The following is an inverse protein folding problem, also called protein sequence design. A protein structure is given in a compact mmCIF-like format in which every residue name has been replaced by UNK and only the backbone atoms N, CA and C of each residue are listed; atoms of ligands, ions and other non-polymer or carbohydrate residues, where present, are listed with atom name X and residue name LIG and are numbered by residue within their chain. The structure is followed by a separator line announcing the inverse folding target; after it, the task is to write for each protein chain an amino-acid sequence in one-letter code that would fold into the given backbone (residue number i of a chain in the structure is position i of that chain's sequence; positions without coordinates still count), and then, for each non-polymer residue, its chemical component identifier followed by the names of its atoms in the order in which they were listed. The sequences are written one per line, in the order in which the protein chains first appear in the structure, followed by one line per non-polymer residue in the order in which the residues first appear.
data_IF_056203695734
#
_entry.id   IF_056203695734
#
_cell.length_a   1.000
_cell.length_b   1.000
_cell.length_c   1.000
_cell.angle_alpha   90.00
_cell.angle_beta   90.00
_cell.angle_gamma   90.00
#
_symmetry.space_group_name_H-M   'P 1'
#
loop_
_entity.id
_entity.type
_entity.pdbx_description
1 polymer ?
#
# COMPACT_ATOMS: atom_id res chain seq x y z
N UNK A 1 -64.71 7.67 17.47
CA UNK A 1 -65.21 9.00 16.68
C UNK A 1 -64.07 9.80 16.33
N UNK A 2 -64.64 10.22 15.10
CA UNK A 2 -63.52 11.51 13.95
C UNK A 2 -61.84 10.69 14.34
N UNK A 3 -61.46 10.38 13.22
CA UNK A 3 -61.64 11.45 11.93
C UNK A 3 -60.25 12.19 11.24
N UNK A 4 -59.40 12.00 10.52
CA UNK A 4 -58.92 12.80 9.19
C UNK A 4 -57.75 13.73 9.90
N UNK A 5 -56.15 14.04 9.49
CA UNK A 5 -56.10 13.88 7.90
C UNK A 5 -54.38 14.37 7.75
N UNK A 6 -53.98 13.77 7.02
CA UNK A 6 -52.46 14.48 6.89
C UNK A 6 -52.47 16.17 6.18
N UNK A 7 -51.47 16.93 6.67
CA UNK A 7 -50.83 17.79 5.20
C UNK A 7 -50.06 17.96 4.50
N UNK A 8 -50.43 17.68 3.27
CA UNK A 8 -49.56 18.15 2.25
C UNK A 8 -50.01 19.72 2.16
N UNK A 9 -48.71 20.37 1.95
CA UNK A 9 -48.59 21.42 0.75
C UNK A 9 -47.47 22.39 0.33
N UNK A 10 -47.13 22.44 -1.07
CA UNK A 10 -46.48 23.87 -1.69
C UNK A 10 -45.60 24.56 -0.69
N UNK A 11 -44.22 24.41 -1.58
CA UNK A 11 -43.88 25.16 -2.53
C UNK A 11 -44.23 26.64 -3.05
N UNK A 12 -42.96 27.15 -2.63
CA UNK A 12 -42.85 28.96 -3.04
C UNK A 12 -41.30 28.91 -3.79
N UNK A 13 -40.92 29.21 -5.10
CA UNK A 13 -40.84 30.12 -5.76
C UNK A 13 -39.38 30.69 -5.60
N UNK A 14 -38.51 31.44 -5.91
CA UNK A 14 -38.36 31.74 -7.55
C UNK A 14 -36.97 31.25 -7.72
N UNK A 15 -36.42 31.19 -8.80
CA UNK A 15 -35.94 31.67 -9.84
C UNK A 15 -34.92 32.26 -10.16
N UNK A 16 -33.80 32.04 -10.65
CA UNK A 16 -33.10 32.60 -11.97
C UNK A 16 -31.90 31.59 -12.76
N UNK A 17 -32.26 32.01 -13.67
CA UNK A 17 -31.74 31.72 -15.39
C UNK A 17 -30.49 30.48 -15.17
N UNK A 18 -30.88 29.71 -15.56
CA UNK A 18 -30.13 28.67 -16.60
C UNK A 18 -29.57 29.01 -17.67
N UNK A 19 -28.85 29.73 -18.27
CA UNK A 19 -28.35 29.96 -19.82
C UNK A 19 -27.65 28.30 -19.93
N UNK A 20 -28.51 28.69 -21.06
CA UNK A 20 -28.20 27.36 -21.97
C UNK A 20 -27.36 27.92 -23.23
N UNK A 21 -26.22 27.67 -22.71
CA UNK A 21 -24.81 28.52 -24.08
C UNK A 21 -25.01 27.07 -24.61
N UNK A 22 -25.61 26.76 -25.98
CA UNK A 22 -24.96 25.83 -26.56
C UNK A 22 -23.55 25.89 -27.08
N UNK A 23 -22.65 24.26 -27.12
CA UNK A 23 -22.19 24.12 -28.04
C UNK A 23 -22.03 22.38 -28.41
N UNK A 24 -21.87 22.08 -29.18
CA UNK A 24 -22.38 20.69 -29.40
C UNK A 24 -21.25 19.71 -29.17
N UNK A 25 -21.15 18.48 -28.42
CA UNK A 25 -20.13 17.48 -28.68
C UNK A 25 -19.79 17.35 -29.70
N UNK A 26 -18.91 17.32 -30.01
CA UNK A 26 -17.94 16.92 -31.12
C UNK A 26 -17.34 15.39 -30.71
N UNK A 27 -18.10 14.65 -31.06
CA UNK A 27 -17.67 13.45 -31.74
C UNK A 27 -17.07 13.28 -32.41
N UNK A 28 -15.97 13.15 -32.09
CA UNK A 28 -15.17 13.02 -33.11
C UNK A 28 -15.27 11.21 -33.51
N UNK A 29 -15.20 10.84 -34.87
CA UNK A 29 -15.72 9.18 -35.25
C UNK A 29 -14.43 8.28 -34.80
N UNK A 30 -15.02 7.52 -34.33
CA UNK A 30 -14.35 6.02 -34.36
C UNK A 30 -13.44 5.93 -35.17
N UNK A 31 -13.02 5.50 -35.58
CA UNK A 31 -12.05 4.23 -36.80
C UNK A 31 -12.63 3.25 -36.08
N UNK A 32 -12.85 2.32 -37.15
CA UNK A 32 -13.05 0.67 -36.85
C UNK A 32 -12.07 -0.09 -36.48
N UNK A 33 -11.85 -0.93 -35.64
CA UNK A 33 -10.74 -1.83 -35.18
C UNK A 33 -9.92 -1.05 -34.41
N UNK A 34 -10.11 -0.82 -33.33
CA UNK A 34 -9.31 -0.21 -32.46
C UNK A 34 -9.84 -0.09 -30.82
N UNK A 35 -9.41 -1.75 -29.97
CA UNK A 35 -10.05 -1.41 -28.40
C UNK A 35 -9.16 -0.76 -27.92
N UNK A 36 -8.98 0.49 -28.04
CA UNK A 36 -8.46 1.07 -26.42
C UNK A 36 -8.89 2.52 -26.44
N UNK A 37 -9.96 2.76 -25.44
CA UNK A 37 -10.43 3.83 -24.98
C UNK A 37 -9.53 4.71 -23.72
N UNK A 38 -8.92 5.55 -24.38
CA UNK A 38 -8.36 6.33 -23.04
C UNK A 38 -9.34 6.87 -22.22
N UNK A 39 -9.05 6.63 -21.26
CA UNK A 39 -9.73 7.54 -20.21
C UNK A 39 -8.74 8.55 -19.59
N UNK A 40 -9.29 9.88 -20.28
CA UNK A 40 -8.66 10.68 -19.91
C UNK A 40 -9.57 11.92 -19.04
N UNK A 41 -9.59 11.95 -17.52
CA UNK A 41 -10.49 12.44 -16.41
C UNK A 41 -9.50 13.88 -16.64
N UNK A 42 -10.72 14.36 -16.45
CA UNK A 42 -10.31 16.32 -16.34
C UNK A 42 -9.68 16.55 -15.11
N UNK A 43 -8.81 17.31 -14.95
CA UNK A 43 -8.30 17.79 -13.45
C UNK A 43 -9.41 18.73 -13.08
N UNK A 44 -10.50 18.85 -13.39
CA UNK A 44 -11.65 19.68 -12.58
C UNK A 44 -12.69 18.70 -11.90
N UNK A 45 -12.49 16.84 -12.41
CA UNK A 45 -13.03 15.85 -11.23
C UNK A 45 -12.29 16.07 -9.99
N UNK A 46 -11.04 15.46 -10.51
CA UNK A 46 -10.07 15.72 -9.09
C UNK A 46 -10.28 16.46 -8.11
N UNK A 47 -10.78 18.21 -8.22
CA UNK A 47 -11.43 19.01 -7.08
C UNK A 47 -12.09 19.22 -6.23
N UNK A 48 -13.10 18.34 -7.26
CA UNK A 48 -14.42 18.63 -6.44
C UNK A 48 -14.36 17.42 -5.35
N UNK A 49 -13.46 16.26 -6.19
CA UNK A 49 -13.08 15.25 -4.96
C UNK A 49 -12.77 15.51 -3.84
N UNK A 50 -11.77 16.12 -4.47
CA UNK A 50 -11.04 16.60 -3.07
C UNK A 50 -11.17 17.70 -1.81
N UNK A 51 -12.45 18.24 -2.64
CA UNK A 51 -13.18 19.36 -1.96
C UNK A 51 -14.37 18.71 -1.36
N UNK A 52 -14.56 17.32 -1.76
CA UNK A 52 -16.26 17.16 -1.08
C UNK A 52 -15.73 15.89 0.04
N UNK A 53 -14.77 15.28 -0.11
CA UNK A 53 -14.24 14.62 1.29
C UNK A 53 -12.98 14.76 1.64
N UNK A 54 -11.85 15.84 1.58
CA UNK A 54 -11.03 16.52 2.00
C UNK A 54 -10.99 17.58 2.19
N UNK A 55 -12.22 18.21 3.33
CA UNK A 55 -12.09 19.50 4.31
C UNK A 55 -10.73 19.46 4.86
N UNK A 56 -9.36 19.78 4.25
CA UNK A 56 -8.43 20.59 4.72
C UNK A 56 -8.85 21.31 5.27
N UNK A 57 -7.88 21.84 6.40
CA UNK A 57 -8.24 22.92 7.16
C UNK A 57 -6.81 23.98 6.63
N UNK A 58 -6.97 25.44 6.57
CA UNK A 58 -5.85 26.24 6.27
C UNK A 58 -4.15 26.04 7.00
N UNK A 59 -4.73 25.42 7.89
CA UNK A 59 -3.46 25.01 8.59
C UNK A 59 -3.13 23.58 8.47
N UNK A 60 -3.54 22.74 7.23
CA UNK A 60 -2.85 21.45 6.70
C UNK A 60 -2.41 21.81 5.11
N UNK A 61 -1.86 23.05 5.24
CA UNK A 61 -0.85 23.36 3.70
C UNK A 61 0.54 22.98 4.29
N UNK A 62 1.37 21.68 3.10
CA UNK A 62 1.91 20.92 3.38
C UNK A 62 3.39 21.87 3.74
N UNK A 63 3.33 23.17 3.54
CA UNK A 63 4.57 23.78 3.76
C UNK A 63 4.82 24.14 5.69
N UNK A 64 3.67 23.93 6.00
CA UNK A 64 3.26 24.65 7.31
C UNK A 64 3.19 23.82 8.33
N UNK A 65 2.44 22.52 8.29
CA UNK A 65 2.81 21.15 9.07
C UNK A 65 4.13 20.56 9.46
N UNK A 66 4.76 21.03 10.56
CA UNK A 66 6.18 20.61 11.07
C UNK A 66 5.78 19.10 11.40
N UNK A 67 4.99 18.06 11.55
CA UNK A 67 4.51 16.66 11.34
C UNK A 67 4.52 16.04 10.58
N UNK A 68 4.14 16.76 9.09
CA UNK A 68 4.18 16.23 7.65
C UNK A 68 5.47 15.46 7.00
N UNK A 69 5.12 14.42 6.68
CA UNK A 69 6.28 13.20 6.73
C UNK A 69 6.96 14.12 5.47
N UNK A 70 8.67 14.32 5.19
CA UNK A 70 9.33 14.00 4.19
C UNK A 70 10.54 13.00 4.02
N UNK A 71 10.97 12.97 3.15
CA UNK A 71 11.78 12.02 2.92
C UNK A 71 13.32 12.57 3.18
N UNK A 72 14.07 11.86 3.49
CA UNK A 72 15.32 12.05 4.26
C UNK A 72 15.61 11.77 3.30
N UNK A 73 17.75 11.59 3.62
CA UNK A 73 18.64 11.24 3.14
C UNK A 73 18.40 9.19 2.24
N UNK A 74 18.48 9.47 1.39
CA UNK A 74 18.37 7.70 0.55
C UNK A 74 20.20 7.30 0.75
N UNK A 75 20.66 6.28 1.21
CA UNK A 75 21.88 5.71 1.31
C UNK A 75 22.01 4.72 0.14
N UNK A 76 23.41 4.94 -0.60
CA UNK A 76 23.68 3.73 -1.82
C UNK A 76 23.13 2.81 -1.51
N UNK A 77 22.73 1.67 -2.54
CA UNK A 77 22.43 0.47 -2.84
C UNK A 77 23.24 -0.39 -2.01
N UNK A 78 22.62 -1.04 -1.25
CA UNK A 78 23.61 -2.36 -0.36
C UNK A 78 23.63 -3.38 -1.61
N UNK A 79 25.19 -4.17 -1.46
CA UNK A 79 25.61 -5.02 -2.36
C UNK A 79 25.08 -6.41 -1.52
N UNK A 80 24.53 -7.17 -2.72
CA UNK A 80 23.99 -8.44 -2.75
C UNK A 80 25.34 -10.01 -2.98
N UNK A 81 25.65 -10.93 -2.19
CA UNK A 81 26.77 -11.78 -2.51
C UNK A 81 26.31 -12.28 -3.65
N UNK A 82 27.74 -12.63 -4.36
CA UNK A 82 27.04 -13.26 -6.08
C UNK A 82 26.50 -14.85 -6.22
N UNK A 83 26.80 -15.46 -4.72
CA UNK A 83 26.28 -16.82 -4.54
C UNK A 83 25.10 -17.04 -4.35
N UNK A 84 23.93 -15.62 -3.91
CA UNK A 84 22.89 -15.73 -3.32
C UNK A 84 22.00 -15.72 -4.77
N UNK A 85 21.07 -16.67 -5.08
CA UNK A 85 20.23 -16.97 -5.99
C UNK A 85 19.40 -15.74 -6.07
N UNK A 86 19.62 -14.94 -7.14
CA UNK A 86 18.51 -13.96 -7.95
C UNK A 86 17.29 -13.87 -8.34
N UNK A 87 16.55 -12.86 -8.13
CA UNK A 87 15.11 -13.17 -8.68
C UNK A 87 15.53 -12.65 -10.03
N UNK A 88 14.38 -13.00 -11.15
CA UNK A 88 14.56 -12.80 -13.16
C UNK A 88 14.89 -11.10 -13.04
N UNK A 89 14.51 -10.84 -12.05
CA UNK A 89 14.36 -9.10 -12.63
C UNK A 89 15.43 -8.13 -12.38
N UNK A 90 16.51 -8.85 -11.67
CA UNK A 90 17.61 -8.21 -11.04
C UNK A 90 18.58 -8.06 -12.46
N UNK A 91 18.85 -8.90 -13.14
CA UNK A 91 19.26 -9.33 -14.32
C UNK A 91 18.70 -8.64 -15.87
N UNK A 92 17.50 -8.49 -15.51
CA UNK A 92 17.10 -8.30 -17.08
C UNK A 92 16.49 -6.99 -17.61
N UNK A 93 17.16 -6.69 -18.90
CA UNK A 93 16.95 -5.39 -19.40
C UNK A 93 15.12 -5.04 -19.02
N UNK A 94 14.57 -5.70 -18.95
CA UNK A 94 12.98 -5.40 -18.56
C UNK A 94 12.85 -5.89 -17.03
N UNK A 95 12.84 -4.69 -16.23
CA UNK A 95 12.93 -4.56 -14.80
C UNK A 95 11.29 -5.26 -14.24
N UNK A 96 10.80 -5.25 -15.21
CA UNK A 96 9.22 -6.24 -14.67
C UNK A 96 9.19 -7.66 -15.19
N UNK A 97 8.37 -8.44 -14.15
CA UNK A 97 8.14 -9.88 -14.35
C UNK A 97 6.80 -9.85 -15.34
N UNK A 98 7.02 -11.04 -16.37
CA UNK A 98 5.69 -11.18 -17.01
C UNK A 98 4.56 -11.35 -16.27
N UNK A 99 3.19 -11.33 -17.06
CA UNK A 99 1.88 -11.17 -16.34
C UNK A 99 1.89 -12.81 -16.48
N UNK A 100 1.25 -13.66 -15.58
CA UNK A 100 0.84 -15.58 -15.51
C UNK A 100 -0.38 -15.31 -16.29
N UNK A 101 -1.08 -15.80 -17.30
CA UNK A 101 -2.66 -16.23 -17.42
C UNK A 101 -3.13 -16.70 -16.69
N UNK A 102 -2.88 -17.08 -15.19
CA UNK A 102 -4.13 -17.50 -14.53
C UNK A 102 -3.25 -17.54 -13.11
N UNK A 103 -4.00 -18.14 -11.82
CA UNK A 103 -3.49 -18.94 -10.57
C UNK A 103 -2.61 -20.05 -11.21
N UNK A 104 -1.40 -20.10 -10.44
CA UNK A 104 -0.93 -20.85 -10.07
C UNK A 104 -1.26 -22.41 -9.17
N UNK A 105 -1.09 -23.21 -9.86
CA UNK A 105 -1.48 -24.57 -8.53
C UNK A 105 -0.65 -25.46 -8.63
N UNK A 106 0.62 -25.17 -6.90
CA UNK A 106 1.96 -25.51 -7.42
C UNK A 106 1.61 -26.95 -5.93
N UNK A 107 2.74 -27.88 -6.79
CA UNK A 107 3.12 -29.11 -6.53
C UNK A 107 3.27 -29.31 -4.96
N UNK A 108 3.92 -30.35 -4.25
CA UNK A 108 4.22 -30.30 -2.26
C UNK A 108 5.75 -29.75 -2.59
N UNK A 109 6.55 -29.99 -4.01
CA UNK A 109 7.83 -29.45 -3.13
C UNK A 109 7.64 -27.73 -3.49
N UNK A 110 7.10 -26.84 -4.55
CA UNK A 110 6.73 -25.76 -4.73
C UNK A 110 5.87 -25.25 -3.01
N UNK A 111 5.10 -25.91 -2.61
CA UNK A 111 4.58 -25.67 -1.25
C UNK A 111 5.67 -25.16 -0.36
N UNK A 112 6.00 -26.53 -0.37
CA UNK A 112 8.04 -26.84 0.32
C UNK A 112 8.53 -25.23 0.65
N UNK A 113 8.69 -24.75 -0.71
CA UNK A 113 9.74 -23.79 -1.28
C UNK A 113 8.92 -22.71 -0.51
N UNK A 114 7.30 -22.61 -0.76
CA UNK A 114 7.06 -21.20 0.26
C UNK A 114 6.75 -21.32 1.50
N UNK A 115 6.59 -21.99 2.33
CA UNK A 115 6.51 -22.15 3.36
C UNK A 115 8.15 -21.96 3.51
N UNK A 116 9.16 -22.04 3.44
CA UNK A 116 10.58 -22.06 3.90
C UNK A 116 10.71 -20.20 3.69
N UNK A 117 10.44 -19.78 2.06
CA UNK A 117 10.04 -18.34 2.26
C UNK A 117 9.26 -17.82 3.13
N UNK A 118 8.43 -18.20 2.92
CA UNK A 118 7.36 -17.42 4.01
C UNK A 118 7.83 -17.30 5.25
N UNK A 119 8.64 -18.62 6.25
CA UNK A 119 8.78 -18.76 7.34
C UNK A 119 10.12 -17.60 7.68
N UNK A 120 10.77 -17.63 6.52
CA UNK A 120 12.05 -17.09 6.77
C UNK A 120 11.38 -15.41 7.14
N UNK A 121 10.36 -15.18 5.98
CA UNK A 121 10.17 -13.62 5.83
C UNK A 121 9.45 -12.93 6.80
N UNK A 122 8.83 -13.96 7.95
CA UNK A 122 8.38 -13.70 8.84
C UNK A 122 9.43 -13.96 10.26
N UNK A 123 10.48 -14.26 9.49
CA UNK A 123 11.45 -14.17 10.89
C UNK A 123 12.04 -12.74 10.93
N UNK A 124 12.91 -12.71 9.83
CA UNK A 124 12.81 -11.77 9.32
C UNK A 124 11.84 -10.05 9.67
N UNK A 125 10.94 -10.32 9.67
CA UNK A 125 9.48 -9.13 10.40
C UNK A 125 9.59 -9.23 11.50
N UNK A 126 9.38 -10.15 12.15
CA UNK A 126 10.03 -10.10 14.14
C UNK A 126 11.10 -9.52 14.19
N UNK A 127 12.44 -9.98 13.64
CA UNK A 127 13.51 -9.27 13.88
C UNK A 127 13.18 -7.62 13.61
N UNK A 128 12.66 -6.91 12.72
CA UNK A 128 12.73 -5.76 12.08
C UNK A 128 12.23 -4.82 13.62
N UNK A 129 10.68 -5.82 13.52
CA UNK A 129 9.80 -4.98 14.78
C UNK A 129 10.80 -5.20 16.03
N UNK A 130 11.89 -5.35 16.54
CA UNK A 130 13.05 -5.48 17.94
C UNK A 130 13.24 -4.46 17.86
N UNK A 131 13.59 -3.92 16.06
CA UNK A 131 14.54 -2.56 16.25
C UNK A 131 13.67 -1.16 16.12
N UNK A 132 12.23 -1.03 16.40
CA UNK A 132 11.37 -0.02 16.03
C UNK A 132 11.84 0.45 17.32
N UNK A 133 12.22 1.87 17.44
CA UNK A 133 12.42 2.41 18.48
C UNK A 133 12.86 4.29 18.37
N UNK A 134 12.15 5.33 19.20
CA UNK A 134 12.71 6.32 19.01
C UNK A 134 14.53 6.76 19.04
N UNK A 135 14.45 7.39 17.64
CA UNK A 135 15.75 7.77 17.00
C UNK A 135 16.11 7.10 16.29
N UNK A 136 16.13 5.81 16.05
CA UNK A 136 16.34 4.68 15.01
C UNK A 136 15.93 5.37 13.52
N UNK A 137 17.12 5.24 12.53
CA UNK A 137 16.71 5.50 11.23
C UNK A 137 15.84 4.23 10.79
N UNK A 138 15.32 4.63 9.50
CA UNK A 138 14.43 3.42 8.94
C UNK A 138 15.80 3.36 7.87
N UNK A 139 16.61 3.85 7.33
CA UNK A 139 17.77 3.30 6.65
C UNK A 139 18.98 2.23 7.50
N UNK A 140 18.32 2.47 8.84
CA UNK A 140 19.20 1.64 10.08
C UNK A 140 18.81 0.05 10.18
N UNK A 141 17.50 0.27 9.74
CA UNK A 141 16.34 -0.82 10.16
C UNK A 141 16.45 -1.87 8.32
N UNK A 142 16.64 -0.83 7.32
CA UNK A 142 17.11 -1.68 6.02
C UNK A 142 18.06 -2.94 6.19
N UNK A 143 19.50 -2.07 6.49
CA UNK A 143 20.60 -2.37 6.87
C UNK A 143 20.57 -3.72 7.64
N UNK A 144 19.83 -3.79 8.91
CA UNK A 144 20.09 -5.06 9.82
C UNK A 144 19.18 -6.29 8.92
N UNK A 145 18.27 -6.00 8.26
CA UNK A 145 17.02 -6.69 7.70
C UNK A 145 17.80 -7.13 6.40
N UNK A 146 18.48 -6.19 5.78
CA UNK A 146 19.33 -6.43 4.36
C UNK A 146 20.28 -7.73 5.09
N UNK A 147 20.90 -7.10 6.02
CA UNK A 147 22.02 -8.12 6.71
C UNK A 147 21.79 -9.61 6.74
N UNK A 148 20.46 -9.77 7.96
CA UNK A 148 19.54 -10.94 8.15
C UNK A 148 19.29 -11.75 6.83
N UNK A 149 18.53 -11.10 6.27
CA UNK A 149 18.32 -11.76 4.46
C UNK A 149 19.32 -12.42 3.73
N UNK A 150 20.56 -11.71 3.83
CA UNK A 150 21.72 -12.26 3.16
C UNK A 150 22.37 -13.33 3.98
N UNK A 151 22.21 -13.40 5.47
CA UNK A 151 23.02 -14.25 6.25
C UNK A 151 21.86 -15.71 6.18
N UNK A 152 21.00 -15.40 5.39
CA UNK A 152 19.71 -17.05 5.60
C UNK A 152 19.91 -17.09 3.89
N UNK A 153 21.31 -16.92 3.43
CA UNK A 153 21.13 -17.12 1.99
C UNK A 153 20.22 -17.01 0.96
N UNK A 154 19.16 -15.87 1.46
CA UNK A 154 18.15 -15.43 0.95
C UNK A 154 18.57 -13.61 -0.21
N UNK A 155 17.73 -13.43 -1.10
CA UNK A 155 17.49 -12.86 -1.58
C UNK A 155 16.44 -11.34 -1.13
N UNK A 156 16.53 -10.38 -0.48
CA UNK A 156 15.74 -9.05 -0.41
C UNK A 156 15.14 -8.81 -1.97
N UNK A 157 13.78 -9.22 -1.60
CA UNK A 157 12.78 -8.51 -2.59
C UNK A 157 12.90 -7.80 -3.29
N UNK A 158 12.46 -6.74 -2.92
CA UNK A 158 12.51 -5.42 -3.36
C UNK A 158 13.62 -4.92 -3.94
N UNK A 159 14.65 -5.42 -3.33
CA UNK A 159 15.80 -4.31 -4.01
C UNK A 159 16.06 -4.75 -5.34
N UNK A 160 15.95 -2.99 -6.10
CA UNK A 160 15.99 -3.46 -7.62
C UNK A 160 14.97 -3.80 -8.67
N UNK A 161 13.53 -4.52 -7.69
CA UNK A 161 12.60 -4.77 -7.89
C UNK A 161 11.77 -3.08 -8.78
N UNK A 162 11.58 -3.15 -10.10
CA UNK A 162 11.28 -1.60 -10.69
C UNK A 162 11.55 -0.25 -10.82
N UNK A 163 13.76 -0.89 -10.42
CA UNK A 163 14.15 0.01 -9.78
C UNK A 163 14.55 0.80 -8.09
N UNK A 164 13.60 -0.04 -7.57
CA UNK A 164 13.11 0.11 -6.06
C UNK A 164 14.64 0.21 -5.14
N UNK A 165 15.13 1.02 -4.35
CA UNK A 165 16.45 1.50 -3.95
C UNK A 165 17.21 0.47 -2.63
N UNK A 166 16.12 -0.19 -2.03
CA UNK A 166 16.24 -0.67 -1.04
C UNK A 166 15.73 -2.36 -0.83
N UNK A 167 16.23 -2.30 0.27
CA UNK A 167 15.93 -4.32 0.59
C UNK A 167 14.18 -4.58 1.47
N UNK A 168 13.72 -3.67 1.93
CA UNK A 168 12.59 -3.41 2.74
C UNK A 168 11.51 -2.50 2.51
N UNK A 169 10.58 -2.42 2.88
CA UNK A 169 9.95 -0.89 2.63
C UNK A 169 9.70 -0.43 4.01
N UNK A 170 9.34 0.49 4.33
CA UNK A 170 9.47 1.51 5.61
C UNK A 170 8.55 2.33 5.82
N UNK A 171 6.86 2.45 5.81
CA UNK A 171 6.00 3.33 5.63
C UNK A 171 5.50 3.96 7.16
N UNK A 172 5.95 5.09 7.38
CA UNK A 172 5.82 5.43 8.16
C UNK A 172 4.50 6.82 8.51
N UNK A 173 3.65 6.80 9.35
CA UNK A 173 2.23 7.35 9.72
C UNK A 173 1.75 7.40 8.45
N UNK A 174 1.37 8.52 7.38
CA UNK A 174 0.40 8.97 6.82
C UNK A 174 1.04 8.22 5.29
N UNK A 175 2.52 7.72 5.65
CA UNK A 175 3.05 6.87 4.34
C UNK A 175 2.12 5.48 3.75
N UNK A 176 1.43 5.42 3.53
CA UNK A 176 0.30 4.30 3.17
C UNK A 176 1.12 2.64 2.63
N UNK A 177 2.11 2.87 1.99
CA UNK A 177 2.89 1.37 1.69
C UNK A 177 4.08 1.75 0.44
N UNK A 178 5.17 1.42 0.60
CA UNK A 178 6.38 1.23 -0.26
C UNK A 178 7.28 2.73 -0.04
N UNK A 179 7.12 3.25 1.48
CA UNK A 179 8.06 4.30 1.84
C UNK A 179 9.44 3.51 1.81
N UNK A 180 10.37 4.46 1.22
CA UNK A 180 11.71 3.99 0.88
C UNK A 180 12.85 4.65 2.03
N UNK A 181 13.16 3.28 2.91
CA UNK A 181 14.18 3.70 3.91
C UNK A 181 15.07 4.81 3.76
N UNK A 182 15.30 5.78 4.71
CA UNK A 182 15.88 7.12 4.81
C UNK A 182 16.35 7.14 5.82
N UNK A 183 17.43 8.52 6.19
CA UNK A 183 17.99 8.81 7.21
C UNK A 183 16.82 10.12 7.98
N UNK A 184 15.51 9.39 7.81
CA UNK A 184 15.31 10.20 8.85
C UNK A 184 14.93 9.31 10.55
N UNK A 185 15.09 9.69 11.28
CA UNK A 185 14.77 9.40 12.68
C UNK A 185 13.10 9.10 13.07
N UNK A 186 13.31 7.56 13.79
CA UNK A 186 11.44 7.60 14.14
C UNK A 186 11.42 8.45 15.33
N UNK A 187 10.64 8.80 15.52
CA UNK A 187 9.69 10.08 16.73
C UNK A 187 8.86 8.99 17.33
N UNK A 188 9.08 9.72 18.84
CA UNK A 188 8.11 9.08 20.36
C UNK A 188 7.12 9.07 19.39
N UNK A 189 6.14 8.42 19.35
CA UNK A 189 4.87 8.32 19.09
C UNK A 189 4.31 7.91 17.36
N UNK A 190 5.37 7.83 16.75
CA UNK A 190 5.36 7.38 15.54
C UNK A 190 4.74 5.54 15.24
N UNK A 191 4.07 5.87 14.45
CA UNK A 191 3.86 4.22 13.79
C UNK A 191 4.43 4.13 12.49
N UNK A 192 5.22 2.63 12.24
CA UNK A 192 5.85 2.10 11.22
C UNK A 192 5.17 0.70 10.20
N UNK A 193 4.98 0.95 9.51
CA UNK A 193 4.72 -0.64 8.83
C UNK A 193 6.77 -0.89 7.89
N UNK A 194 6.28 -2.04 8.34
CA UNK A 194 7.68 -2.64 7.95
C UNK A 194 7.04 -3.61 6.87
N UNK A 195 7.63 -3.86 5.56
CA UNK A 195 6.87 -4.77 4.22
C UNK A 195 8.14 -5.36 3.80
N UNK A 196 8.46 -7.20 4.53
CA UNK A 196 9.02 -7.89 3.97
C UNK A 196 8.69 -8.43 2.83
N UNK A 197 10.05 -8.92 2.06
CA UNK A 197 9.70 -10.01 0.84
C UNK A 197 11.48 -10.33 0.55
N UNK A 198 11.25 -11.86 0.58
CA UNK A 198 12.56 -12.64 0.59
C UNK A 198 12.40 -13.34 -0.71
N UNK A 199 13.32 -13.78 -1.76
CA UNK A 199 13.23 -14.80 -2.23
C UNK A 199 14.62 -15.68 -1.97
N UNK A 200 13.61 -17.10 -1.51
CA UNK A 200 14.68 -17.70 -1.65
C UNK A 200 14.12 -19.41 -2.35
N UNK A 201 15.17 -20.19 -2.66
CA UNK A 201 15.32 -21.42 -3.08
C UNK A 201 14.20 -21.68 -4.70
N UNK A 202 13.78 -20.07 -5.41
CA UNK A 202 13.08 -20.17 -6.38
C UNK A 202 11.82 -19.25 -6.10
N UNK A 203 11.59 -19.30 -4.57
CA UNK A 203 10.26 -18.56 -4.17
C UNK A 203 10.16 -16.96 -3.43
N UNK A 204 8.71 -16.27 -3.96
CA UNK A 204 8.80 -15.46 -2.69
C UNK A 204 8.20 -15.37 -1.06
N UNK A 205 8.35 -15.18 -0.30
CA UNK A 205 7.60 -15.10 0.56
C UNK A 205 7.33 -13.79 1.32
N UNK A 206 6.03 -13.04 1.85
CA UNK A 206 6.01 -11.82 1.72
C UNK A 206 5.04 -11.92 2.76
N UNK A 207 5.19 -10.71 3.82
CA UNK A 207 4.74 -9.98 5.15
C UNK A 207 5.08 -9.14 5.56
N UNK A 208 3.77 -8.30 6.15
CA UNK A 208 4.38 -6.87 6.72
C UNK A 208 3.36 -7.25 7.94
N UNK A 209 4.09 -5.73 8.91
CA UNK A 209 3.35 -5.86 10.00
C UNK A 209 3.50 -3.70 10.13
N UNK A 210 2.43 -3.51 11.26
CA UNK A 210 2.75 -2.11 11.69
C UNK A 210 3.31 -2.55 13.04
N UNK A 211 4.25 -1.48 13.44
CA UNK A 211 4.78 -1.37 14.69
C UNK A 211 4.80 -0.22 15.46
N UNK A 212 4.58 0.12 16.61
CA UNK A 212 4.37 1.01 17.30
C UNK A 212 5.88 2.06 18.05
N UNK A 213 6.13 2.72 17.85
CA UNK A 213 7.68 3.32 18.28
C UNK A 213 7.27 4.16 19.41
N UNK A 214 7.57 4.08 20.91
CA UNK A 214 7.64 4.48 21.87
C UNK A 214 5.96 4.59 22.49
N UNK A 215 5.73 5.56 23.01
CA UNK A 215 4.26 5.66 22.84
C UNK A 215 3.44 6.36 22.53
N UNK A 216 2.79 5.51 21.67
CA UNK A 216 1.55 6.08 20.62
C UNK A 216 0.11 6.51 21.57
N UNK A 217 -0.50 7.50 21.17
CA UNK A 217 -1.47 7.63 21.00
C UNK A 217 -2.97 6.66 20.93
N UNK A 218 -3.81 6.75 21.84
CA UNK A 218 -4.92 5.52 21.59
C UNK A 218 -5.41 5.30 20.20
N UNK A 219 -5.56 6.69 19.27
CA UNK A 219 -5.91 6.73 17.95
C UNK A 219 -5.19 5.42 16.95
N UNK A 220 -3.98 5.99 17.61
CA UNK A 220 -2.94 4.95 16.30
C UNK A 220 -3.03 3.82 17.45
N UNK A 221 -2.91 3.81 18.33
CA UNK A 221 -3.16 2.38 19.26
C UNK A 221 -4.48 1.37 18.35
N UNK A 222 -5.40 2.03 18.15
CA UNK A 222 -6.43 1.50 17.94
C UNK A 222 -6.70 1.01 16.44
N UNK A 223 -5.78 1.90 15.60
CA UNK A 223 -5.63 2.04 13.88
C UNK A 223 -4.69 0.43 13.65
N UNK A 224 -3.84 0.41 14.46
CA UNK A 224 -2.91 -1.04 14.42
C UNK A 224 -4.15 -1.93 14.81
N UNK A 225 -4.56 -1.85 15.79
CA UNK A 225 -5.36 -3.13 16.52
C UNK A 225 -6.33 -3.54 15.13
N UNK A 226 -7.27 -2.43 14.70
CA UNK A 226 -8.40 -2.81 13.46
C UNK A 226 -7.83 -3.46 12.85
N UNK A 227 -6.82 -2.92 12.24
CA UNK A 227 -5.98 -3.27 10.78
C UNK A 227 -5.51 -4.51 11.22
N UNK A 228 -4.93 -5.27 11.98
CA UNK A 228 -4.66 -6.70 12.58
C UNK A 228 -6.02 -7.33 12.15
N UNK A 229 -6.90 -6.97 12.96
CA UNK A 229 -8.30 -8.21 13.11
C UNK A 229 -8.82 -7.73 11.79
N UNK A 230 -8.75 -7.12 11.09
CA UNK A 230 -9.30 -7.01 9.41
C UNK A 230 -8.62 -7.99 8.76
N UNK A 231 -7.32 -8.36 9.02
CA UNK A 231 -6.49 -9.07 8.17
C UNK A 231 -7.08 -10.47 8.63
N UNK A 232 -6.66 -10.81 10.14
CA UNK A 232 -7.32 -11.86 10.83
C UNK A 232 -8.59 -12.77 10.27
N UNK A 233 -9.54 -11.46 9.96
CA UNK A 233 -10.96 -11.75 9.82
C UNK A 233 -10.84 -11.94 8.21
N UNK A 234 -10.12 -11.75 7.77
CA UNK A 234 -10.29 -11.92 6.06
C UNK A 234 -9.34 -13.55 5.74
N UNK A 235 -8.28 -13.75 6.30
CA UNK A 235 -7.98 -15.00 6.48
C UNK A 235 -8.69 -15.78 6.78
N UNK A 236 -9.38 -15.70 7.52
CA UNK A 236 -10.54 -16.99 7.94
C UNK A 236 -11.41 -17.50 7.42
N UNK A 237 -11.39 -16.33 6.29
CA UNK A 237 -12.88 -17.23 5.29
C UNK A 237 -12.13 -17.82 3.91
N UNK A 238 -10.84 -17.46 3.97
CA UNK A 238 -10.29 -18.24 3.06
C UNK A 238 -10.01 -19.57 2.40
N UNK A 239 -10.72 -20.16 1.99
CA UNK A 239 -11.13 -21.38 1.25
C UNK A 239 -10.97 -22.08 0.25
N UNK A 240 -11.53 -23.16 -0.55
CA UNK A 240 -11.62 -23.27 -2.01
C UNK A 240 -12.91 -23.37 -1.74
N UNK A 241 -13.58 -22.03 -3.36
CA UNK A 241 -15.05 -22.11 -3.30
C UNK A 241 -14.85 -20.96 -3.15
N UNK A 242 -14.20 -19.82 -2.34
CA UNK A 242 -14.72 -18.28 -1.28
C UNK A 242 -13.78 -17.30 -3.24
N UNK A 243 -14.44 -16.39 -3.57
CA UNK A 243 -14.49 -15.94 -4.50
C UNK A 243 -13.24 -14.45 -3.94
N UNK A 244 -12.97 -14.14 -4.21
CA UNK A 244 -11.42 -13.44 -3.74
C UNK A 244 -12.21 -12.05 -3.52
N UNK A 245 -13.14 -11.21 -4.39
CA UNK A 245 -14.05 -10.27 -3.80
C UNK A 245 -14.07 -10.11 -2.74
N UNK A 246 -14.57 -11.51 -1.78
CA UNK A 246 -15.46 -11.53 -0.46
C UNK A 246 -14.12 -11.62 0.69
N UNK A 247 -12.83 -11.36 -0.05
CA UNK A 247 -11.57 -11.08 0.96
C UNK A 247 -12.30 -9.35 1.45
N UNK A 248 -12.50 -8.77 0.38
CA UNK A 248 -12.48 -7.17 0.35
C UNK A 248 -13.55 -6.72 0.89
N UNK A 249 -14.74 -7.43 0.87
CA UNK A 249 -15.93 -7.21 1.65
C UNK A 249 -15.75 -7.34 2.86
N UNK A 250 -15.15 -8.58 3.62
CA UNK A 250 -14.64 -8.89 5.23
C UNK A 250 -14.02 -7.51 5.38
N UNK A 251 -12.56 -6.77 4.79
CA UNK A 251 -12.32 -5.92 5.56
C UNK A 251 -13.31 -4.68 5.28
N UNK A 252 -14.08 -4.47 5.01
CA UNK A 252 -14.72 -3.23 4.76
C UNK A 252 -15.98 -2.98 6.01
N UNK A 253 -16.57 -4.28 6.31
CA UNK A 253 -17.72 -4.45 7.39
C UNK A 253 -17.27 -4.65 8.89
#
# INVERSE_FOLDING_TARGET
MASLSSPRLLSSFLGDRLALSGRPLLLRSAVPGSRRVKYQATRTLCKLVDILFNRRSRDDAPENNPRRLRPGKVSPRLSVPNHIQRPPYVNSRQQRPGMNNGPEIHDEKGIECMRASGKLAAQVLKFAGTLVKPGIMTDEIDKAVHQMIIDNGAYPSPLGYCGYPKSVCTSVNECICHGIPDSRPLEDGDIINIDVTVYLNGYHGDTSATFLCGDVDDEARKLVKVTRECLDKAISICAPGVEIKQIGRTIQF
#
